data_IF_993343983069
#
_entry.id   IF_993343983069
#
_cell.length_a   1.000
_cell.length_b   1.000
_cell.length_c   1.000
_cell.angle_alpha   90.00
_cell.angle_beta   90.00
_cell.angle_gamma   90.00
#
_symmetry.space_group_name_H-M   'P 1'
#
loop_
_entity.id
_entity.type
_entity.pdbx_description
1 polymer ?
#
# COMPACT_ATOMS: atom_id res chain seq x y z
N UNK A 1 -47.80 40.50 -25.85
CA UNK A 1 -48.19 39.25 -26.26
C UNK A 1 -46.67 38.85 -25.44
N UNK A 2 -46.64 37.75 -24.50
CA UNK A 2 -45.54 37.57 -23.33
C UNK A 2 -44.45 37.36 -24.06
N UNK A 3 -43.07 37.82 -22.72
CA UNK A 3 -41.65 37.36 -23.38
C UNK A 3 -41.73 35.49 -23.21
N UNK A 4 -40.86 35.77 -24.61
CA UNK A 4 -40.04 34.16 -24.67
C UNK A 4 -39.24 33.96 -23.72
N UNK A 5 -39.73 32.52 -23.19
CA UNK A 5 -39.25 31.85 -22.36
C UNK A 5 -37.94 31.34 -22.78
N UNK A 6 -36.68 31.50 -22.31
CA UNK A 6 -34.97 31.20 -22.86
C UNK A 6 -34.82 30.22 -21.28
N UNK A 7 -35.23 29.29 -21.38
CA UNK A 7 -34.61 28.44 -20.61
C UNK A 7 -33.32 27.94 -20.03
N UNK A 8 -32.40 28.83 -19.66
CA UNK A 8 -30.66 28.56 -19.88
C UNK A 8 -30.28 27.04 -19.46
N UNK A 9 -30.29 26.34 -19.80
CA UNK A 9 -29.74 24.91 -19.47
C UNK A 9 -28.46 25.44 -18.93
N UNK A 10 -28.09 25.42 -17.70
CA UNK A 10 -27.02 25.62 -16.89
C UNK A 10 -26.24 24.47 -17.25
N UNK A 11 -25.47 23.98 -18.20
CA UNK A 11 -24.64 22.76 -18.26
C UNK A 11 -23.28 22.97 -17.04
N UNK A 12 -23.39 21.85 -16.15
CA UNK A 12 -22.44 21.58 -15.23
C UNK A 12 -21.35 21.25 -16.30
N UNK A 13 -20.17 21.72 -16.32
CA UNK A 13 -19.52 21.39 -17.13
C UNK A 13 -18.46 20.47 -15.79
N UNK A 14 -18.69 19.32 -16.41
CA UNK A 14 -18.12 17.79 -15.74
C UNK A 14 -16.41 18.38 -16.07
N UNK A 15 -15.88 19.10 -15.14
CA UNK A 15 -14.60 19.37 -15.14
C UNK A 15 -13.95 17.43 -14.97
N UNK A 16 -13.01 17.31 -16.32
CA UNK A 16 -12.20 15.80 -16.66
C UNK A 16 -11.42 15.85 -15.29
N UNK A 17 -11.36 14.72 -14.55
CA UNK A 17 -10.65 14.71 -13.24
C UNK A 17 -9.41 14.51 -14.09
N UNK A 18 -8.36 15.75 -13.50
CA UNK A 18 -6.97 15.62 -14.21
C UNK A 18 -6.00 14.62 -14.18
N UNK A 19 -5.39 13.46 -14.76
CA UNK A 19 -4.92 12.40 -14.92
C UNK A 19 -4.52 12.29 -13.26
N UNK A 20 -5.16 10.72 -13.01
CA UNK A 20 -4.59 10.14 -12.63
C UNK A 20 -3.38 9.34 -12.41
N UNK A 21 -2.01 10.35 -12.16
CA UNK A 21 -0.68 9.93 -12.65
C UNK A 21 -0.70 8.58 -11.56
N UNK A 22 0.66 7.52 -12.31
CA UNK A 22 0.77 6.43 -11.92
C UNK A 22 0.94 6.72 -10.55
N UNK A 23 1.03 5.54 -9.73
CA UNK A 23 0.94 5.62 -8.50
C UNK A 23 2.04 4.28 -8.27
N UNK A 24 3.24 4.50 -7.53
CA UNK A 24 4.59 3.95 -7.19
C UNK A 24 4.43 3.49 -5.60
N UNK A 25 4.69 2.61 -4.83
CA UNK A 25 4.55 2.18 -4.22
C UNK A 25 5.67 1.07 -3.72
N UNK A 26 6.41 1.42 -2.88
CA UNK A 26 7.11 0.41 -2.46
C UNK A 26 7.99 0.44 -0.69
N UNK A 27 8.84 -0.28 -0.54
CA UNK A 27 9.40 -0.83 0.93
C UNK A 27 11.35 -0.52 1.40
N UNK A 28 11.73 0.14 2.16
CA UNK A 28 12.89 -0.43 2.47
C UNK A 28 13.44 -1.05 4.09
N UNK A 29 14.23 -1.81 4.13
CA UNK A 29 14.27 -2.00 5.62
C UNK A 29 15.51 -0.96 6.32
N UNK A 30 15.22 -1.09 7.75
CA UNK A 30 16.95 -0.19 8.15
C UNK A 30 17.84 -1.37 7.79
N UNK A 31 19.34 -0.87 7.30
CA UNK A 31 20.20 -0.75 7.35
C UNK A 31 20.75 -1.98 8.55
N UNK A 32 20.77 -1.29 9.65
CA UNK A 32 20.79 -1.93 10.81
C UNK A 32 19.99 -1.81 11.93
N UNK A 33 19.27 -2.68 12.74
CA UNK A 33 17.80 -2.29 13.12
C UNK A 33 18.13 -1.67 14.39
N UNK A 34 17.75 -0.40 14.39
CA UNK A 34 17.12 0.66 15.37
C UNK A 34 18.03 1.50 14.90
N UNK A 35 19.07 1.71 13.65
CA UNK A 35 20.27 2.94 12.94
C UNK A 35 19.23 3.96 12.43
N UNK A 36 18.03 3.61 12.70
CA UNK A 36 16.98 4.69 11.46
C UNK A 36 17.37 5.36 10.28
N UNK A 37 18.75 4.46 9.27
CA UNK A 37 19.00 4.54 8.03
C UNK A 37 18.52 3.65 7.31
N UNK A 38 17.43 3.92 6.36
CA UNK A 38 16.45 2.58 5.56
C UNK A 38 17.17 3.31 3.69
N UNK A 39 18.00 2.23 3.34
CA UNK A 39 18.71 2.18 2.44
C UNK A 39 18.70 0.60 1.87
N UNK A 40 18.36 -0.47 2.35
CA UNK A 40 18.09 -1.54 2.33
C UNK A 40 16.45 -1.46 1.71
N UNK A 41 17.17 -1.41 -0.33
CA UNK A 41 15.43 -1.28 -0.93
C UNK A 41 15.04 -2.97 -0.42
N UNK A 42 13.59 -3.09 -0.49
CA UNK A 42 12.75 -4.28 -0.48
C UNK A 42 12.33 -4.70 -2.05
N UNK A 43 11.74 -3.49 -2.41
CA UNK A 43 10.82 -3.59 -3.55
C UNK A 43 10.67 -1.86 -3.99
N UNK A 44 10.41 -2.04 -4.86
CA UNK A 44 9.72 -0.54 -5.78
C UNK A 44 9.08 -0.95 -6.82
N UNK A 45 7.68 -0.70 -7.17
CA UNK A 45 6.61 -0.69 -8.11
C UNK A 45 5.04 -0.14 -8.61
N UNK A 46 5.34 0.17 -10.21
CA UNK A 46 3.88 0.39 -10.26
C UNK A 46 2.72 -0.38 -9.63
N UNK A 47 2.15 0.48 -8.50
CA UNK A 47 1.04 -0.40 -8.09
C UNK A 47 -0.82 0.22 -8.63
N UNK A 48 -1.36 -0.49 -8.76
CA UNK A 48 -3.19 -0.72 -8.72
C UNK A 48 -3.61 -0.79 -7.56
N UNK A 49 -3.93 0.48 -6.62
CA UNK A 49 -4.40 0.47 -5.40
C UNK A 49 -5.91 0.16 -5.19
N UNK A 50 -6.28 -0.43 -6.11
CA UNK A 50 -7.58 -0.42 -6.30
C UNK A 50 -8.57 -2.14 -5.66
N UNK A 51 -7.32 -2.41 -5.37
CA UNK A 51 -7.42 -3.66 -3.96
C UNK A 51 -6.33 -3.58 -3.46
N UNK A 52 -6.42 -4.03 -2.46
CA UNK A 52 -5.63 -4.21 -1.32
C UNK A 52 -4.38 -4.74 -1.88
N UNK A 53 -2.96 -4.47 -1.79
CA UNK A 53 -2.04 -4.82 -1.79
C UNK A 53 -1.35 -5.48 -0.95
N UNK A 54 -0.29 -6.53 -0.78
CA UNK A 54 0.58 -7.25 0.38
C UNK A 54 1.76 -7.90 -0.38
N UNK A 55 3.16 -7.07 0.39
CA UNK A 55 4.23 -8.21 0.06
C UNK A 55 4.53 -8.57 1.29
N UNK A 56 4.98 -9.88 0.95
CA UNK A 56 5.92 -10.15 1.98
C UNK A 56 7.18 -10.67 1.79
N UNK A 57 8.38 -10.15 2.65
CA UNK A 57 9.38 -10.39 2.76
C UNK A 57 10.57 -11.15 3.68
N UNK A 58 10.98 -12.57 2.78
CA UNK A 58 11.40 -13.76 3.06
C UNK A 58 13.04 -12.89 4.16
N UNK A 59 13.35 -13.64 4.74
CA UNK A 59 14.75 -13.73 5.33
C UNK A 59 15.63 -13.53 4.49
N UNK A 60 15.78 -14.08 3.38
CA UNK A 60 16.60 -14.03 2.33
C UNK A 60 16.51 -12.93 1.34
N UNK A 61 15.18 -12.12 1.44
CA UNK A 61 15.35 -10.88 0.94
C UNK A 61 13.99 -11.16 -0.47
N UNK A 62 14.10 -12.88 -0.33
CA UNK A 62 12.56 -12.24 -1.32
C UNK A 62 11.46 -12.12 -1.10
N UNK A 63 10.94 -11.17 -1.94
CA UNK A 63 9.63 -10.77 -2.26
C UNK A 63 8.31 -11.53 -2.86
N UNK A 64 7.37 -11.70 -2.31
CA UNK A 64 6.10 -12.38 -2.37
C UNK A 64 5.48 -12.00 -2.59
N UNK A 65 4.40 -11.81 -3.52
CA UNK A 65 2.96 -11.14 -3.78
C UNK A 65 2.35 -11.96 -3.62
N UNK A 66 1.37 -12.33 -2.98
CA UNK A 66 0.11 -13.04 -3.04
C UNK A 66 -1.00 -12.71 -4.21
N UNK A 67 -0.89 -11.92 -4.23
CA UNK A 67 -2.26 -11.61 -5.38
C UNK A 67 -1.59 -12.06 -6.94
N UNK A 68 -0.40 -12.65 -6.96
CA UNK A 68 0.40 -13.31 -8.06
C UNK A 68 0.53 -14.81 -8.08
N UNK A 69 0.41 -15.17 -7.22
CA UNK A 69 0.77 -16.19 -7.17
C UNK A 69 -0.42 -17.66 -6.91
N UNK A 70 0.28 -18.83 -6.90
CA UNK A 70 -0.04 -20.10 -6.51
C UNK A 70 -0.69 -20.96 -5.51
N UNK A 71 -1.39 -20.94 -4.42
CA UNK A 71 -1.73 -21.55 -3.23
C UNK A 71 -0.76 -21.71 -2.70
N UNK A 72 0.02 -23.37 -3.33
CA UNK A 72 1.21 -23.41 -3.06
C UNK A 72 2.29 -22.55 -2.72
N UNK A 73 2.44 -21.72 -2.99
CA UNK A 73 3.69 -20.54 -2.85
C UNK A 73 3.33 -19.86 -1.77
N UNK A 74 2.33 -19.73 -1.16
CA UNK A 74 1.58 -19.23 0.14
C UNK A 74 2.08 -20.15 1.59
N UNK A 75 2.39 -21.35 1.18
CA UNK A 75 3.17 -22.11 2.02
C UNK A 75 4.38 -21.42 2.57
N UNK A 76 4.99 -21.37 1.38
CA UNK A 76 6.06 -20.83 1.91
C UNK A 76 6.76 -19.56 2.65
N UNK A 77 5.02 -18.34 2.09
CA UNK A 77 4.56 -16.93 2.73
C UNK A 77 4.82 -16.92 4.37
N UNK A 78 4.79 -18.61 5.05
CA UNK A 78 4.22 -18.24 6.29
C UNK A 78 5.90 -18.96 7.19
N UNK A 79 6.60 -17.98 7.60
CA UNK A 79 7.42 -18.52 8.90
C UNK A 79 7.26 -17.56 9.96
N UNK A 80 6.71 -17.97 10.75
CA UNK A 80 6.71 -16.62 12.19
C UNK A 80 8.19 -15.61 11.71
N UNK A 81 7.42 -14.68 12.00
CA UNK A 81 8.68 -13.25 12.06
C UNK A 81 8.66 -12.80 10.41
N UNK A 82 7.92 -13.25 9.32
CA UNK A 82 8.11 -12.81 8.02
C UNK A 82 7.48 -11.27 7.84
N UNK A 83 7.99 -10.33 7.66
CA UNK A 83 7.79 -8.97 7.16
C UNK A 83 6.37 -8.89 6.20
N UNK A 84 5.52 -8.43 6.79
CA UNK A 84 5.12 -7.51 5.41
C UNK A 84 4.69 -6.39 5.48
N UNK A 85 4.46 -5.95 4.01
CA UNK A 85 4.30 -4.79 3.90
C UNK A 85 2.87 -4.61 3.13
N UNK A 86 1.82 -3.57 3.44
CA UNK A 86 0.46 -3.32 2.74
C UNK A 86 0.32 -2.28 2.25
N UNK A 87 -0.17 -1.72 1.43
CA UNK A 87 -0.98 -0.66 0.62
C UNK A 87 -2.20 -0.62 0.46
N UNK A 88 -3.08 0.22 0.59
CA UNK A 88 -4.10 -0.03 0.02
C UNK A 88 -5.31 1.44 -0.07
N UNK A 89 -6.05 1.86 -0.98
CA UNK A 89 -7.24 2.71 -0.91
C UNK A 89 -8.19 2.61 -0.09
N UNK A 90 -8.63 3.68 0.86
CA UNK A 90 -9.23 3.29 2.03
C UNK A 90 -10.07 5.22 1.33
N UNK A 91 -11.47 4.97 1.95
CA UNK A 91 -12.58 6.02 1.43
C UNK A 91 -11.95 7.84 1.51
N UNK A 92 -10.98 7.52 2.02
CA UNK A 92 -10.32 8.97 2.77
C UNK A 92 -9.13 9.17 2.76
N UNK A 93 -8.66 8.20 1.45
CA UNK A 93 -7.32 8.57 1.10
C UNK A 93 -6.14 7.04 1.16
N UNK A 94 -4.70 7.18 0.87
CA UNK A 94 -4.11 5.79 1.19
C UNK A 94 -4.04 5.43 2.43
N UNK A 95 -3.95 3.91 3.15
CA UNK A 95 -3.39 3.39 3.80
C UNK A 95 -2.07 2.26 3.85
N UNK A 96 -0.80 3.05 4.45
CA UNK A 96 0.01 2.37 4.48
C UNK A 96 0.56 1.18 6.18
N UNK A 97 0.46 0.29 5.41
CA UNK A 97 1.02 -0.70 6.60
C UNK A 97 2.70 -1.49 6.68
N UNK A 98 2.33 -1.95 7.80
CA UNK A 98 3.49 -2.53 8.02
C UNK A 98 3.56 -3.93 9.24
N UNK A 99 4.51 -4.68 9.14
CA UNK A 99 4.28 -5.98 10.80
C UNK A 99 4.67 -7.08 10.13
N UNK A 100 4.43 -7.81 10.84
CA UNK A 100 5.52 -9.43 11.29
C UNK A 100 4.36 -10.40 11.12
N UNK A 101 4.84 -11.58 10.37
CA UNK A 101 3.60 -12.66 10.91
C UNK A 101 3.55 -13.23 12.30
N UNK A 102 2.78 -14.16 12.55
CA UNK A 102 2.77 -15.49 13.51
C UNK A 102 1.49 -16.06 12.97
N UNK A 103 1.67 -17.76 13.20
CA UNK A 103 0.89 -18.49 13.35
C UNK A 103 -0.32 -18.27 14.98
N UNK A 104 -1.15 -18.64 15.02
CA UNK A 104 -2.03 -18.48 16.18
C UNK A 104 -1.98 -20.08 16.65
N UNK A 105 -2.91 -20.15 17.62
CA UNK A 105 -2.51 -21.73 18.42
C UNK A 105 -3.65 -22.62 17.44
N UNK A 106 -4.29 -22.14 16.41
CA UNK A 106 -5.35 -22.95 15.39
C UNK A 106 -4.00 -23.03 14.45
N UNK A 107 -3.23 -22.61 13.81
CA UNK A 107 -1.97 -22.52 12.60
C UNK A 107 -2.97 -21.77 11.60
N UNK A 108 -3.56 -20.54 12.03
CA UNK A 108 -3.79 -19.46 11.11
C UNK A 108 -2.81 -17.79 10.97
N UNK A 109 -2.24 -17.38 9.90
CA UNK A 109 -1.49 -16.32 9.89
C UNK A 109 -2.56 -15.32 10.48
N UNK A 110 -1.98 -14.52 11.35
CA UNK A 110 -1.80 -13.71 12.41
C UNK A 110 -0.70 -12.51 11.92
N UNK A 111 -0.88 -11.27 12.40
CA UNK A 111 0.12 -9.97 12.40
C UNK A 111 -0.08 -9.54 13.73
N UNK A 112 1.60 -9.81 13.96
CA UNK A 112 2.05 -8.37 15.19
C UNK A 112 2.78 -7.53 14.82
N UNK A 113 3.27 -6.32 16.03
CA UNK A 113 4.04 -5.50 15.76
C UNK A 113 3.58 -4.79 14.64
N UNK A 114 2.23 -4.89 14.59
CA UNK A 114 1.37 -3.37 13.43
C UNK A 114 1.80 -2.38 13.65
N UNK A 115 1.72 -1.76 12.33
CA UNK A 115 2.21 -0.27 12.30
C UNK A 115 0.93 0.41 10.95
N UNK A 116 0.59 1.24 11.39
CA UNK A 116 -1.07 1.87 10.31
C UNK A 116 -0.67 2.84 10.46
N UNK A 117 -0.71 3.53 9.02
CA UNK A 117 -0.69 4.69 8.33
C UNK A 117 -1.97 5.20 7.68
N UNK A 118 -3.00 5.97 8.26
CA UNK A 118 -4.37 6.17 7.25
C UNK A 118 -4.55 6.94 6.89
N UNK A 119 -5.84 7.51 5.63
CA UNK A 119 -5.58 8.96 5.44
C UNK A 119 -4.47 9.76 4.98
N UNK A 120 -3.51 9.64 4.54
CA UNK A 120 -2.32 9.18 3.80
C UNK A 120 -2.41 9.89 2.26
N UNK A 121 -1.75 11.17 2.07
CA UNK A 121 -2.21 11.65 0.54
C UNK A 121 -1.19 10.62 -0.63
N UNK A 122 -1.92 10.25 -1.51
CA UNK A 122 -0.87 9.57 -2.59
C UNK A 122 -0.26 10.53 -3.43
N UNK A 123 -0.26 11.43 -3.30
CA UNK A 123 0.90 12.60 -3.84
C UNK A 123 2.12 12.43 -3.45
N UNK A 124 2.52 11.92 -1.61
CA UNK A 124 3.60 11.36 -1.28
C UNK A 124 3.08 11.00 0.54
N UNK A 125 3.35 10.11 0.32
CA UNK A 125 3.19 9.24 1.96
C UNK A 125 4.44 8.23 1.96
N UNK A 126 4.26 8.30 3.76
CA UNK A 126 5.22 7.46 4.08
C UNK A 126 5.40 7.00 5.54
N UNK A 127 5.36 5.40 5.82
CA UNK A 127 4.79 5.08 7.18
C UNK A 127 6.78 4.36 7.46
N UNK A 128 7.26 5.35 8.51
CA UNK A 128 8.57 4.45 8.66
C UNK A 128 8.11 3.61 10.42
N UNK A 129 8.01 2.75 10.60
CA UNK A 129 8.18 1.91 11.78
C UNK A 129 8.69 0.70 11.56
N UNK A 130 9.09 -0.06 13.01
CA UNK A 130 9.45 -1.59 13.11
C UNK A 130 10.96 -1.69 12.35
N UNK A 131 11.94 -1.01 11.68
CA UNK A 131 12.94 -0.68 11.23
C UNK A 131 12.79 -0.93 9.13
N UNK A 132 11.29 -0.53 9.03
CA UNK A 132 10.96 -0.70 7.77
C UNK A 132 10.13 0.48 7.78
N UNK A 133 10.40 1.42 6.09
CA UNK A 133 9.58 2.46 5.44
C UNK A 133 9.24 1.61 4.45
N UNK A 134 8.02 2.37 4.52
CA UNK A 134 6.43 1.96 3.47
C UNK A 134 6.72 3.43 2.91
N UNK A 135 6.38 3.38 1.61
CA UNK A 135 5.98 5.09 0.74
C UNK A 135 5.80 4.87 -0.23
N UNK A 136 4.67 5.20 -0.89
CA UNK A 136 4.08 5.57 -1.55
C UNK A 136 4.17 6.91 -2.65
N UNK A 137 4.60 7.14 -4.00
CA UNK A 137 4.08 8.55 -4.47
C UNK A 137 3.62 8.60 -5.77
N UNK A 138 2.84 9.27 -6.07
CA UNK A 138 2.16 9.73 -7.70
C UNK A 138 3.17 10.31 -8.12
N UNK A 139 3.37 9.96 -9.61
CA UNK A 139 4.25 10.43 -10.50
C UNK A 139 3.83 10.68 -12.00
#
# INVERSE_FOLDING_TARGET
>A
MKKILMTAMMTVMTVPMAHAGELYCGANAEKEVGSGVYNKSLFWEKTDISKPKIRYVLADGTVISPELQNPDDLKKIVVDGTLWVGFMNQNNGLQLMSGSTYHDAQGEIKYKNLAIASGVSEKQSLLMANGVAVMCVQK
#
